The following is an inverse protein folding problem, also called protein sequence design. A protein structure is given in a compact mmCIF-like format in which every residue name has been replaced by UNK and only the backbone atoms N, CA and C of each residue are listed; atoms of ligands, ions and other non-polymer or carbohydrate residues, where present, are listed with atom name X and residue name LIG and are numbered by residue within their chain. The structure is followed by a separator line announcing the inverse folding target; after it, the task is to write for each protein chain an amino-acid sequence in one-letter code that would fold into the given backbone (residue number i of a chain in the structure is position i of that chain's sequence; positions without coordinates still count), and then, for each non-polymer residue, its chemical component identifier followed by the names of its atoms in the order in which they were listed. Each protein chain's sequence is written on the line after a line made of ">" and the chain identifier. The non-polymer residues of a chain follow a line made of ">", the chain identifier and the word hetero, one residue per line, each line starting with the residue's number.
data_IF_045207116559
#
_entry.id   IF_045207116559
#
_cell.length_a   1.000
_cell.length_b   1.000
_cell.length_c   1.000
_cell.angle_alpha   90.00
_cell.angle_beta   90.00
_cell.angle_gamma   90.00
#
_symmetry.space_group_name_H-M   'P 1'
#
loop_
_entity.id
_entity.type
_entity.pdbx_description
1 polymer ?
#
# COMPACT_ATOMS: atom_id res chain seq x y z
N UNK A 1 25.73 50.75 -4.26
CA UNK A 1 25.78 50.98 -5.80
C UNK A 1 26.34 50.40 -6.47
N UNK A 2 25.83 49.84 -7.60
CA UNK A 2 26.29 49.37 -8.81
C UNK A 2 27.21 47.70 -8.26
N UNK A 3 27.08 46.61 -9.16
CA UNK A 3 27.05 45.58 -9.99
C UNK A 3 28.80 45.37 -9.99
N UNK A 4 28.76 44.29 -10.24
CA UNK A 4 30.01 43.07 -11.47
C UNK A 4 29.34 42.47 -12.19
N UNK A 5 30.22 43.02 -13.74
CA UNK A 5 29.54 42.64 -14.79
C UNK A 5 30.89 41.60 -15.22
N UNK A 6 30.61 40.44 -15.64
CA UNK A 6 31.47 39.91 -16.60
C UNK A 6 30.21 38.83 -17.95
N UNK A 7 30.10 39.38 -18.56
CA UNK A 7 29.35 38.90 -20.02
C UNK A 7 28.99 37.30 -19.97
N UNK A 8 28.15 37.01 -20.52
CA UNK A 8 27.63 37.05 -21.69
C UNK A 8 27.61 35.69 -22.53
N UNK A 9 26.99 34.19 -22.45
CA UNK A 9 26.55 34.02 -23.82
C UNK A 9 25.08 33.49 -23.54
N UNK A 10 24.36 34.15 -24.93
CA UNK A 10 22.61 33.40 -24.77
C UNK A 10 23.15 32.71 -26.23
N UNK A 11 22.73 31.52 -25.78
CA UNK A 11 22.64 30.53 -27.38
C UNK A 11 20.96 29.97 -27.09
N UNK A 12 19.95 30.29 -27.93
CA UNK A 12 18.72 29.54 -28.17
C UNK A 12 19.10 28.98 -29.77
N UNK A 13 18.81 27.64 -28.90
CA UNK A 13 18.08 26.28 -29.51
C UNK A 13 16.90 25.67 -29.31
N UNK A 14 15.70 26.03 -30.48
CA UNK A 14 14.86 25.10 -29.95
C UNK A 14 14.78 23.47 -30.64
N UNK A 15 14.64 22.41 -30.42
CA UNK A 15 14.16 21.01 -30.71
C UNK A 15 14.13 19.95 -29.94
N UNK A 16 12.87 19.58 -29.83
CA UNK A 16 12.66 17.77 -29.49
C UNK A 16 13.58 16.64 -29.46
N UNK A 17 13.94 16.80 -27.93
CA UNK A 17 15.26 15.35 -27.71
C UNK A 17 13.87 14.51 -27.44
N UNK A 18 14.49 13.18 -26.78
CA UNK A 18 13.66 11.53 -27.26
C UNK A 18 13.03 11.58 -26.72
N UNK A 19 11.39 10.35 -26.53
CA UNK A 19 10.72 9.72 -25.58
C UNK A 19 11.51 8.79 -25.02
N UNK A 20 11.95 9.07 -23.56
CA UNK A 20 12.88 8.62 -23.05
C UNK A 20 11.94 6.93 -22.60
N UNK A 21 12.88 6.11 -23.47
CA UNK A 21 12.23 4.66 -23.29
C UNK A 21 13.26 4.55 -22.34
N UNK A 22 13.02 3.82 -21.21
CA UNK A 22 13.62 3.03 -19.79
C UNK A 22 14.52 3.94 -19.11
N UNK A 23 14.07 3.92 -17.77
CA UNK A 23 15.44 4.51 -16.59
C UNK A 23 14.85 4.35 -15.25
N UNK A 24 15.21 3.19 -14.40
CA UNK A 24 15.12 3.38 -13.31
C UNK A 24 13.29 2.64 -12.94
N UNK A 25 13.05 2.03 -12.24
CA UNK A 25 12.55 1.26 -11.67
C UNK A 25 13.09 0.86 -10.72
N UNK A 26 14.46 1.57 -10.19
CA UNK A 26 14.73 1.54 -9.01
C UNK A 26 13.64 1.62 -7.88
N UNK A 27 13.04 0.77 -6.51
CA UNK A 27 11.98 0.91 -6.31
C UNK A 27 12.03 2.13 -5.37
N UNK A 28 11.37 3.63 -5.55
CA UNK A 28 11.59 3.98 -5.12
C UNK A 28 10.64 4.29 -3.50
N UNK A 29 10.93 4.54 -2.52
CA UNK A 29 10.75 4.10 -1.43
C UNK A 29 9.68 4.94 -1.40
N UNK A 30 8.57 4.64 -0.69
CA UNK A 30 7.28 5.35 0.44
C UNK A 30 8.13 5.86 1.84
N UNK A 31 8.57 4.83 2.23
CA UNK A 31 9.13 4.95 3.76
C UNK A 31 10.51 3.57 3.51
N UNK A 32 10.80 3.86 4.97
CA UNK A 32 12.20 3.31 5.38
C UNK A 32 11.79 1.61 4.56
N UNK A 33 11.08 0.56 4.47
CA UNK A 33 10.96 -0.64 4.04
C UNK A 33 9.82 -0.90 3.55
N UNK A 34 8.92 0.16 2.63
CA UNK A 34 8.23 0.20 1.52
C UNK A 34 8.22 0.96 0.55
N UNK A 35 7.42 0.35 -0.89
CA UNK A 35 8.29 0.88 -2.11
C UNK A 35 6.77 1.07 -2.72
N UNK A 36 6.82 2.25 -3.47
CA UNK A 36 5.62 1.94 -4.62
C UNK A 36 5.81 1.01 -5.77
N UNK A 37 6.69 0.24 -5.76
CA UNK A 37 6.13 -1.16 -6.47
C UNK A 37 5.67 -2.18 -5.80
N UNK A 38 5.62 -2.27 -4.28
CA UNK A 38 4.88 -2.98 -3.64
C UNK A 38 3.80 -2.66 -3.33
N UNK A 39 3.17 -1.12 -3.53
CA UNK A 39 1.95 -0.33 -3.51
C UNK A 39 1.11 -0.83 -4.43
N UNK A 40 2.04 -0.68 -5.55
CA UNK A 40 0.83 -0.82 -7.15
C UNK A 40 0.98 -1.54 -7.72
N UNK A 41 1.99 -2.50 -7.35
CA UNK A 41 2.06 -4.03 -8.12
C UNK A 41 0.85 -4.99 -7.78
N UNK A 42 0.26 -5.80 -8.91
CA UNK A 42 -0.98 -6.67 -9.11
C UNK A 42 -0.93 -7.30 -10.45
N UNK A 43 -0.27 -8.93 -9.76
CA UNK A 43 -0.49 -9.47 -10.80
C UNK A 43 -1.73 -9.82 -11.37
N UNK A 44 -2.85 -9.80 -10.70
CA UNK A 44 -3.99 -9.04 -12.10
C UNK A 44 -4.01 -8.19 -13.31
N UNK A 45 -3.99 -7.09 -12.76
CA UNK A 45 -3.32 -6.10 -13.67
C UNK A 45 -2.12 -6.80 -14.65
N UNK A 46 -1.44 -7.26 -14.37
CA UNK A 46 -0.21 -7.52 -15.22
C UNK A 46 -1.25 -8.87 -16.17
N UNK A 47 -2.00 -9.75 -15.61
CA UNK A 47 -2.70 -10.97 -16.43
C UNK A 47 -3.85 -10.37 -17.24
N UNK A 48 -4.38 -9.21 -16.75
CA UNK A 48 -5.41 -8.93 -17.36
C UNK A 48 -4.89 -7.43 -18.65
N UNK A 49 -3.48 -6.98 -18.43
CA UNK A 49 -2.76 -5.53 -19.34
C UNK A 49 -4.04 -4.55 -18.42
N UNK A 50 -4.41 -4.41 -17.36
CA UNK A 50 -5.21 -3.35 -16.47
C UNK A 50 -4.22 -2.09 -16.13
N UNK A 51 -4.46 -0.77 -16.27
CA UNK A 51 -3.67 0.06 -15.46
C UNK A 51 -3.74 -0.19 -13.84
N UNK A 52 -2.72 0.38 -12.82
CA UNK A 52 -3.53 -0.07 -11.22
C UNK A 52 -2.05 1.36 -10.80
N UNK A 53 -2.11 2.37 -11.67
CA UNK A 53 -1.56 3.75 -10.87
C UNK A 53 -2.51 4.64 -10.50
N UNK A 54 -2.50 4.99 -9.34
CA UNK A 54 -2.82 6.22 -8.17
C UNK A 54 -2.94 7.05 -8.83
N UNK A 55 -4.01 7.84 -8.46
CA UNK A 55 -3.79 9.32 -8.59
C UNK A 55 -2.87 10.09 -7.49
N UNK A 56 -3.31 11.28 -7.07
CA UNK A 56 -2.25 12.21 -6.13
C UNK A 56 -3.05 11.80 -4.67
N UNK A 57 -4.31 12.08 -4.34
CA UNK A 57 -4.89 11.99 -3.50
C UNK A 57 -4.70 10.34 -2.92
N UNK A 58 -4.90 9.18 -3.66
CA UNK A 58 -4.49 7.82 -3.62
C UNK A 58 -3.15 8.13 -2.77
N UNK A 59 -2.15 8.36 -3.75
CA UNK A 59 -0.78 8.51 -3.31
C UNK A 59 -0.80 8.65 -1.99
N UNK A 60 -1.13 10.46 -1.47
CA UNK A 60 -1.21 10.45 -0.15
C UNK A 60 -1.64 9.84 0.82
N UNK A 61 -2.97 8.86 0.67
CA UNK A 61 -3.46 7.66 1.48
C UNK A 61 -2.48 6.39 1.42
N UNK A 62 -1.69 6.16 0.51
CA UNK A 62 -0.43 5.16 0.49
C UNK A 62 0.64 5.96 1.43
N UNK A 63 0.86 6.74 1.26
CA UNK A 63 1.93 7.39 2.33
C UNK A 63 1.45 7.37 3.44
N UNK A 64 0.38 7.51 4.20
CA UNK A 64 -0.28 7.71 5.32
C UNK A 64 -0.41 5.93 5.39
N UNK A 65 -0.86 5.05 5.07
CA UNK A 65 -0.94 3.76 4.89
C UNK A 65 0.54 2.93 5.36
N UNK A 66 1.23 3.14 4.48
CA UNK A 66 3.04 3.05 4.98
C UNK A 66 3.63 3.39 6.22
N UNK A 67 3.41 4.57 6.90
CA UNK A 67 3.41 4.86 8.02
C UNK A 67 2.95 3.43 8.92
N UNK A 68 1.81 3.44 8.54
CA UNK A 68 0.93 2.62 9.27
C UNK A 68 1.53 1.10 9.29
N UNK A 69 2.02 0.64 8.50
CA UNK A 69 2.55 -0.60 7.96
C UNK A 69 4.17 -0.69 8.65
N UNK A 70 5.14 0.35 8.82
CA UNK A 70 6.00 0.72 9.70
C UNK A 70 5.79 0.38 11.27
N UNK A 71 4.74 0.88 11.74
CA UNK A 71 4.25 0.60 13.34
C UNK A 71 3.93 -0.94 13.63
N UNK A 72 3.47 -1.30 12.20
CA UNK A 72 3.16 -2.79 12.36
C UNK A 72 4.33 -3.50 12.36
N UNK A 73 5.26 -3.39 11.45
CA UNK A 73 6.67 -4.27 11.25
C UNK A 73 7.33 -4.12 12.53
N UNK A 74 7.41 -2.68 13.59
CA UNK A 74 7.72 -3.13 14.78
C UNK A 74 7.30 -3.41 15.48
N UNK A 75 6.23 -3.75 15.70
CA UNK A 75 5.68 -4.64 16.71
C UNK A 75 5.65 -5.65 16.68
N UNK A 76 6.01 -6.03 15.53
CA UNK A 76 6.17 -7.60 14.75
C UNK A 76 7.30 -7.99 14.93
N UNK A 77 8.23 -7.36 15.64
CA UNK A 77 9.48 -7.56 16.10
C UNK A 77 10.62 -7.19 15.13
N UNK A 78 10.21 -5.86 14.31
CA UNK A 78 11.24 -5.18 13.57
C UNK A 78 11.21 -6.33 12.36
N UNK A 79 10.30 -6.98 11.76
CA UNK A 79 10.78 -8.64 10.93
C UNK A 79 9.81 -7.85 9.70
N UNK A 80 10.15 -8.42 8.47
CA UNK A 80 9.72 -8.33 7.26
C UNK A 80 7.93 -9.06 7.34
N UNK A 81 7.27 -7.75 6.84
CA UNK A 81 5.94 -8.45 6.45
C UNK A 81 6.11 -8.50 5.04
N UNK A 82 5.20 -9.49 4.24
CA UNK A 82 4.87 -9.57 2.86
C UNK A 82 3.97 -9.25 2.01
N UNK A 83 4.36 -7.82 1.55
CA UNK A 83 2.91 -7.15 0.84
C UNK A 83 2.36 -7.80 -0.28
N UNK A 84 1.02 -8.20 -0.39
CA UNK A 84 0.45 -9.39 -1.50
C UNK A 84 -0.48 -8.01 -2.08
N UNK A 85 -1.34 -7.29 -1.76
CA UNK A 85 -1.80 -6.70 -2.40
C UNK A 85 -1.70 -4.82 -1.63
N UNK A 86 -2.25 -4.24 -2.15
CA UNK A 86 -2.04 -2.55 -1.50
C UNK A 86 -3.20 -2.15 -2.41
N UNK A 87 -2.88 -0.99 -3.25
CA UNK A 87 -3.49 0.21 -3.90
C UNK A 87 -4.67 -1.40 -5.33
N UNK A 88 -5.44 -1.13 -5.08
CA UNK A 88 -6.05 -1.74 -6.51
C UNK A 88 -7.32 -0.69 -7.25
N UNK A 89 -6.68 -0.26 -8.66
CA UNK A 89 -7.71 0.91 -8.96
C UNK A 89 -9.19 -0.01 -9.26
N UNK A 90 -10.14 0.49 -9.67
CA UNK A 90 -11.18 0.25 -9.30
C UNK A 90 -11.36 -0.83 -10.69
N UNK A 91 -11.28 -0.91 -11.61
CA UNK A 91 -10.80 -1.95 -12.85
C UNK A 91 -10.26 -3.42 -11.87
N UNK A 92 -9.04 -3.15 -11.43
CA UNK A 92 -8.59 -4.02 -10.68
C UNK A 92 -9.13 -4.84 -9.71
N UNK A 93 -10.02 -3.67 -8.59
CA UNK A 93 -10.54 -4.37 -7.72
C UNK A 93 -12.01 -5.18 -8.18
N UNK A 94 -12.35 -4.79 -9.31
CA UNK A 94 -13.44 -5.44 -10.03
C UNK A 94 -13.26 -6.51 -10.38
N UNK A 95 -11.87 -6.48 -10.66
CA UNK A 95 -11.16 -8.12 -11.85
C UNK A 95 -11.12 -9.00 -10.30
N UNK A 96 -10.95 -8.37 -9.54
CA UNK A 96 -10.68 -9.70 -8.46
C UNK A 96 -11.70 -9.96 -7.18
N UNK A 97 -13.30 -8.98 -7.77
CA UNK A 97 -14.41 -9.24 -6.49
C UNK A 97 -14.25 -8.43 -5.64
N UNK A 98 -13.43 -7.55 -5.57
CA UNK A 98 -13.42 -6.28 -4.47
C UNK A 98 -14.68 -5.85 -4.08
N UNK A 99 -15.18 -5.18 -2.97
CA UNK A 99 -16.14 -4.00 -2.67
C UNK A 99 -15.95 -2.89 -3.46
N UNK A 100 -16.91 -2.32 -4.24
CA UNK A 100 -16.93 -1.20 -4.38
C UNK A 100 -16.83 0.10 -3.65
N UNK A 101 -16.85 -0.30 -2.09
CA UNK A 101 -16.26 0.78 -0.95
C UNK A 101 -15.14 0.19 -0.05
N UNK A 102 -14.36 -0.86 -1.30
CA UNK A 102 -13.11 -1.17 -0.09
C UNK A 102 -11.47 -0.28 -0.29
N UNK A 103 -11.42 0.03 1.02
CA UNK A 103 -10.04 0.85 1.28
C UNK A 103 -8.69 0.55 0.03
N UNK A 104 -8.55 -0.72 -0.44
CA UNK A 104 -7.90 -0.63 -1.27
C UNK A 104 -8.11 0.21 -2.72
N UNK A 105 -8.91 0.73 -2.94
CA UNK A 105 -9.61 1.38 -4.21
C UNK A 105 -8.92 2.69 -3.62
N UNK A 106 -8.79 3.26 -2.18
CA UNK A 106 -8.74 4.58 -1.62
C UNK A 106 -7.02 4.83 -1.50
N UNK A 107 -6.15 3.52 -1.43
CA UNK A 107 -4.44 3.52 -0.63
C UNK A 107 -4.45 3.21 0.52
N UNK A 108 -5.47 3.15 1.35
CA UNK A 108 -5.48 3.19 3.07
C UNK A 108 -5.07 1.92 3.23
N UNK A 109 -5.53 0.69 2.55
CA UNK A 109 -4.94 -0.60 2.98
C UNK A 109 -4.26 -1.57 2.06
N UNK A 110 -3.71 -2.63 2.65
CA UNK A 110 -2.88 -3.25 2.62
C UNK A 110 -3.26 -4.59 3.25
N UNK A 111 -2.61 -5.68 2.31
CA UNK A 111 -2.88 -7.13 2.65
C UNK A 111 -1.61 -7.78 2.51
N UNK A 112 -1.03 -8.57 3.54
CA UNK A 112 0.00 -8.68 4.05
C UNK A 112 0.20 -10.23 4.87
N UNK A 113 1.42 -10.80 4.49
CA UNK A 113 1.93 -11.82 5.49
C UNK A 113 3.02 -11.84 6.30
N UNK A 114 2.99 -11.91 7.49
CA UNK A 114 4.20 -11.56 8.56
C UNK A 114 5.19 -12.69 8.40
N UNK A 115 6.12 -12.74 8.09
CA UNK A 115 7.30 -13.87 7.93
C UNK A 115 7.75 -14.49 9.16
N UNK A 116 7.52 -13.93 10.00
CA UNK A 116 8.72 -14.35 11.51
C UNK A 116 7.24 -15.09 12.50
N UNK A 117 6.01 -15.51 12.51
CA UNK A 117 5.04 -15.95 12.54
C UNK A 117 3.97 -15.88 11.91
N UNK A 118 2.64 -17.04 11.96
CA UNK A 118 1.40 -16.80 11.31
C UNK A 118 0.63 -15.68 11.05
N UNK A 119 -0.18 -15.48 10.35
CA UNK A 119 -1.28 -14.13 10.75
C UNK A 119 -2.60 -14.07 11.94
N UNK A 120 -2.52 -15.08 11.92
CA UNK A 120 -3.27 -15.38 13.48
C UNK A 120 -2.83 -14.33 14.78
N UNK A 121 -1.28 -15.24 15.02
CA UNK A 121 -0.10 -14.40 15.72
C UNK A 121 -0.18 -13.01 15.46
N UNK A 122 -0.03 -12.80 14.57
CA UNK A 122 0.00 -10.96 14.59
C UNK A 122 -0.87 -10.11 14.41
N UNK A 123 -1.81 -10.89 14.18
CA UNK A 123 -3.44 -10.12 14.16
C UNK A 123 -3.58 -9.96 15.80
N UNK A 124 -3.17 -10.80 16.61
CA UNK A 124 -4.01 -10.83 18.32
C UNK A 124 -2.15 -9.63 18.79
N UNK A 125 -1.69 -9.80 17.77
CA UNK A 125 -0.07 -8.56 18.41
C UNK A 125 -0.65 -7.22 18.36
N UNK A 126 -1.45 -7.22 16.83
CA UNK A 126 -2.06 -5.87 16.35
C UNK A 126 -3.17 -5.78 17.61
N UNK A 127 -4.11 -6.24 17.56
CA UNK A 127 -4.84 -5.77 18.53
C UNK A 127 -5.21 -5.18 19.63
N UNK A 128 -3.99 -6.42 20.51
CA UNK A 128 -3.43 -5.74 21.56
C UNK A 128 -2.52 -4.69 22.02
N UNK A 129 -2.23 -4.00 20.66
CA UNK A 129 -0.93 -2.77 20.28
C UNK A 129 -1.94 -1.43 20.87
N UNK A 130 -1.27 -0.77 21.13
CA UNK A 130 -1.93 0.46 20.74
C UNK A 130 -2.10 1.68 19.52
N UNK A 131 -1.70 0.41 18.34
CA UNK A 131 -1.21 1.30 16.87
C UNK A 131 -2.60 1.16 16.43
N UNK A 132 -2.82 2.60 16.27
CA UNK A 132 -4.58 3.11 15.42
C UNK A 132 -4.64 2.36 13.79
N UNK A 133 -5.96 2.07 13.93
CA UNK A 133 -6.03 1.41 12.38
C UNK A 133 -7.85 1.48 12.38
N UNK A 134 -8.07 1.23 10.97
CA UNK A 134 -9.50 1.49 10.74
C UNK A 134 -10.03 -0.12 10.95
N UNK A 135 -9.75 -0.49 10.50
CA UNK A 135 -10.44 -2.09 10.39
C UNK A 135 -8.96 -3.54 10.17
N UNK A 136 -8.93 -4.20 10.80
CA UNK A 136 -7.99 -5.59 10.46
C UNK A 136 -8.47 -6.84 10.37
N UNK A 137 -8.60 -7.55 9.29
CA UNK A 137 -9.19 -9.19 8.84
C UNK A 137 -8.00 -9.59 8.88
N UNK A 138 -8.50 -10.93 9.30
CA UNK A 138 -7.90 -12.18 9.16
C UNK A 138 -8.30 -12.95 8.20
N UNK A 139 -7.67 -13.50 7.23
CA UNK A 139 -8.08 -14.95 6.71
C UNK A 139 -7.44 -16.04 6.47
N UNK A 140 -8.20 -16.44 7.64
CA UNK A 140 -7.27 -18.05 8.10
C UNK A 140 -7.05 -18.66 6.55
N UNK A 141 -8.06 -19.41 5.85
CA UNK A 141 -7.66 -19.97 4.81
C UNK A 141 -6.24 -19.44 3.61
N UNK A 142 -6.00 -18.61 3.67
CA UNK A 142 -4.77 -17.89 3.07
C UNK A 142 -3.47 -17.66 3.82
N UNK A 143 -3.54 -17.58 5.01
CA UNK A 143 -2.43 -17.42 6.57
C UNK A 143 -2.13 -15.74 5.88
N UNK A 144 -3.34 -14.85 6.08
CA UNK A 144 -3.22 -13.53 5.66
C UNK A 144 -3.70 -12.51 6.24
N UNK A 145 -3.38 -11.28 6.09
CA UNK A 145 -4.19 -10.31 7.33
C UNK A 145 -4.42 -9.20 6.09
N UNK A 146 -5.21 -8.65 6.31
CA UNK A 146 -5.62 -6.97 5.94
C UNK A 146 -6.00 -6.29 6.65
N UNK A 147 -5.11 -5.49 6.24
CA UNK A 147 -5.29 -3.50 7.18
C UNK A 147 -5.82 -2.72 6.80
N UNK A 148 -6.33 -1.95 7.28
CA UNK A 148 -6.70 -0.34 6.58
C UNK A 148 -6.40 0.99 7.57
N UNK A 149 -5.87 2.17 7.10
CA UNK A 149 -5.65 3.26 8.29
C UNK A 149 -6.50 3.98 7.54
N UNK A 150 -7.65 3.74 7.20
CA UNK A 150 -8.46 4.91 6.83
C UNK A 150 -8.76 5.67 8.02
N UNK A 151 -9.64 7.09 7.63
CA UNK A 151 -9.47 8.06 8.87
C UNK A 151 -10.77 7.92 10.01
N UNK A 152 -11.19 6.45 9.35
CA UNK A 152 -12.53 6.65 10.56
C UNK A 152 -11.86 5.87 11.83
N UNK A 153 -10.66 4.91 11.80
CA UNK A 153 -9.79 4.92 13.02
C UNK A 153 -10.92 3.75 14.04
N UNK A 154 -11.52 3.28 13.46
CA UNK A 154 -12.72 2.44 14.28
C UNK A 154 -12.14 1.25 14.94
N UNK A 155 -10.50 0.66 14.68
CA UNK A 155 -10.03 -0.42 15.15
C UNK A 155 -10.91 -1.89 15.33
N UNK A 156 -11.44 -1.72 14.11
CA UNK A 156 -12.69 -3.03 14.01
C UNK A 156 -11.86 -4.04 13.96
N UNK A 157 -11.87 -5.24 14.18
CA UNK A 157 -11.14 -6.57 14.30
C UNK A 157 -12.68 -7.32 13.60
N UNK A 158 -12.03 -8.69 12.67
CA UNK A 158 -12.28 -9.41 12.03
C UNK A 158 -12.09 -10.74 11.39
N UNK A 159 -12.68 -11.64 11.14
CA UNK A 159 -12.37 -13.01 10.53
C UNK A 159 -13.60 -13.30 9.36
N UNK A 160 -12.73 -13.14 8.30
CA UNK A 160 -13.08 -13.97 7.08
C UNK A 160 -13.30 -15.63 7.35
N UNK A 161 -14.86 -15.80 7.36
CA UNK A 161 -15.30 -17.47 7.95
C UNK A 161 -14.87 -18.25 6.19
N UNK A 162 -14.67 -19.48 6.40
CA UNK A 162 -14.62 -19.97 5.04
C UNK A 162 -15.87 -20.05 4.15
N UNK A 163 -16.99 -20.24 5.02
CA UNK A 163 -18.23 -19.18 4.84
C UNK A 163 -18.40 -17.76 4.40
N UNK A 164 -18.95 -17.45 3.10
CA UNK A 164 -18.56 -15.82 2.98
C UNK A 164 -18.82 -14.93 3.59
N UNK A 165 -18.70 -15.37 5.24
CA UNK A 165 -19.75 -14.22 5.98
C UNK A 165 -17.72 -13.67 6.76
N UNK A 166 -17.98 -12.68 6.98
CA UNK A 166 -17.21 -11.61 8.54
C UNK A 166 -17.40 -11.84 9.78
N UNK A 167 -16.94 -12.24 10.81
CA UNK A 167 -17.28 -12.51 11.96
C UNK A 167 -16.59 -11.91 13.03
N UNK A 168 -17.24 -10.44 14.18
CA UNK A 168 -16.46 -9.73 14.87
C UNK A 168 -15.46 -10.97 15.39
N UNK A 169 -13.90 -10.11 15.64
CA UNK A 169 -13.65 -10.57 16.48
C UNK A 169 -11.93 -11.57 15.69
N UNK A 170 -11.15 -11.83 16.33
CA UNK A 170 -10.26 -13.27 16.01
C UNK A 170 -10.72 -14.28 17.05
N UNK A 171 -12.06 -15.10 16.05
CA UNK A 171 -12.64 -16.22 16.15
C UNK A 171 -11.66 -17.24 14.68
N UNK A 172 -11.26 -18.57 16.08
CA UNK A 172 -10.39 -19.68 15.45
C UNK A 172 -11.35 -20.80 15.60
#
# INVERSE_FOLDING_TARGET
>A
MTSPWLRANKVRFHKTGPALIGGDTMTTHISTHFTWREATHSDTAVRRGLRNDPDDAVKQAIEDAAHGLEGVRSLLGDKPIDITSWYRSPEVNAAVGGSKTSDHITGYAADFRPRAMNAYQAAKMIEASPLMFDQLIWYPAQDRLHISFAPKLRREVMTKRQSATYAKGLDA
#
